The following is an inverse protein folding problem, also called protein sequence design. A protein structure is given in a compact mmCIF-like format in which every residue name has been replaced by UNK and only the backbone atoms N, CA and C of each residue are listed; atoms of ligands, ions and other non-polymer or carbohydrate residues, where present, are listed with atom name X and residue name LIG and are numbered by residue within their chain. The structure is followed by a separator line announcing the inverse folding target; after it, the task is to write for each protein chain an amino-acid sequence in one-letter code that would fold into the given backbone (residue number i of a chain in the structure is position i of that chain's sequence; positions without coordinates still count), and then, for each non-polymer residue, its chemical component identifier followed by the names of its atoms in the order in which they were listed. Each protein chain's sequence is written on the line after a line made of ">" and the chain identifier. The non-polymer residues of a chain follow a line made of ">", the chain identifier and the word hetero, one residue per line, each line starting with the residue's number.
data_IF_269126495870
#
_entry.id   IF_269126495870
#
_cell.length_a   1.000
_cell.length_b   1.000
_cell.length_c   1.000
_cell.angle_alpha   90.00
_cell.angle_beta   90.00
_cell.angle_gamma   90.00
#
_symmetry.space_group_name_H-M   'P 1'
#
loop_
_entity.id
_entity.type
_entity.pdbx_description
1 polymer ?
#
# COMPACT_ATOMS: atom_id res chain seq x y z
N UNK A 1 -13.68 -26.07 -20.42
CA UNK A 1 -13.69 -26.81 -19.34
C UNK A 1 -12.83 -26.53 -18.11
N UNK A 2 -12.68 -25.64 -17.14
CA UNK A 2 -11.44 -25.64 -16.59
C UNK A 2 -10.45 -26.43 -16.22
N UNK A 3 -9.40 -26.87 -16.80
CA UNK A 3 -8.15 -27.04 -16.84
C UNK A 3 -7.42 -27.43 -15.15
N UNK A 4 -7.41 -25.82 -14.85
CA UNK A 4 -7.07 -25.40 -14.17
C UNK A 4 -7.63 -25.82 -12.22
N UNK A 5 -9.23 -26.10 -12.10
CA UNK A 5 -9.90 -26.51 -11.73
C UNK A 5 -9.80 -27.49 -11.05
N UNK A 6 -10.15 -28.50 -12.02
CA UNK A 6 -9.92 -29.84 -12.21
C UNK A 6 -8.75 -30.08 -10.92
N UNK A 7 -7.61 -29.59 -11.97
CA UNK A 7 -6.46 -29.72 -11.27
C UNK A 7 -5.89 -29.76 -9.59
N UNK A 8 -7.01 -28.25 -9.14
CA UNK A 8 -6.84 -28.70 -7.85
C UNK A 8 -7.50 -28.66 -7.15
N UNK A 9 -9.08 -29.18 -7.81
CA UNK A 9 -9.76 -30.43 -6.72
C UNK A 9 -8.79 -31.74 -6.61
N UNK A 10 -7.92 -32.16 -7.84
CA UNK A 10 -7.22 -33.47 -7.98
C UNK A 10 -6.23 -33.10 -6.83
N UNK A 11 -5.78 -32.10 -6.31
CA UNK A 11 -4.54 -31.85 -4.86
C UNK A 11 -4.83 -32.13 -4.01
N UNK A 12 -6.49 -32.60 -3.95
CA UNK A 12 -6.95 -32.38 -2.36
C UNK A 12 -6.91 -33.90 -2.14
N UNK A 13 -6.64 -34.80 -1.77
CA UNK A 13 -6.75 -35.93 -1.92
C UNK A 13 -6.68 -36.49 -0.22
N UNK A 14 -7.53 -37.82 -0.49
CA UNK A 14 -7.62 -39.00 1.37
C UNK A 14 -6.43 -38.60 1.74
N UNK A 15 -5.07 -38.71 1.29
CA UNK A 15 -3.70 -38.56 2.22
C UNK A 15 -3.87 -36.98 3.08
N UNK A 16 -4.47 -35.57 2.34
CA UNK A 16 -4.29 -34.75 2.68
C UNK A 16 -5.07 -34.04 3.60
N UNK A 17 -4.46 -33.32 4.76
CA UNK A 17 -4.80 -32.66 5.75
C UNK A 17 -5.42 -31.03 5.40
N UNK A 18 -6.81 -30.69 5.49
CA UNK A 18 -7.19 -29.74 4.67
C UNK A 18 -7.25 -28.81 6.06
N UNK A 19 -6.65 -27.60 6.26
CA UNK A 19 -6.57 -26.46 7.19
C UNK A 19 -7.22 -25.46 7.19
N UNK A 20 -8.38 -25.08 6.94
CA UNK A 20 -8.95 -23.41 7.03
C UNK A 20 -8.59 -22.72 8.20
N UNK A 21 -8.24 -21.03 8.28
CA UNK A 21 -7.81 -20.36 9.11
C UNK A 21 -8.55 -19.08 8.72
N UNK A 22 -8.91 -18.80 9.83
CA UNK A 22 -9.78 -17.17 10.04
C UNK A 22 -8.95 -16.52 10.63
N UNK A 23 -8.35 -15.56 10.09
CA UNK A 23 -7.36 -14.63 10.30
C UNK A 23 -7.68 -12.93 11.20
N UNK A 24 -7.17 -12.88 12.10
CA UNK A 24 -7.29 -11.93 12.56
C UNK A 24 -6.02 -10.67 13.53
N UNK A 25 -6.28 -9.73 13.84
CA UNK A 25 -4.98 -9.22 14.51
C UNK A 25 -4.19 -9.85 15.44
N UNK A 26 -4.23 -10.44 16.07
CA UNK A 26 -4.13 -11.52 17.67
C UNK A 26 -4.19 -12.43 17.76
N UNK A 27 -4.91 -13.05 17.37
CA UNK A 27 -5.42 -14.88 17.11
C UNK A 27 -6.42 -15.17 16.01
N UNK A 28 -5.89 -16.33 15.79
CA UNK A 28 -6.63 -16.85 14.64
C UNK A 28 -7.09 -18.14 15.13
N UNK A 29 -8.23 -18.37 14.07
CA UNK A 29 -8.63 -19.42 14.31
C UNK A 29 -8.51 -20.52 13.28
N UNK A 30 -8.44 -22.18 13.94
CA UNK A 30 -8.32 -22.74 13.12
C UNK A 30 -9.18 -24.37 12.50
N UNK A 31 -9.83 -24.57 11.87
CA UNK A 31 -10.41 -25.88 11.69
C UNK A 31 -10.02 -27.11 10.78
N UNK A 32 -9.58 -27.84 11.28
CA UNK A 32 -8.73 -29.54 10.34
C UNK A 32 -10.11 -30.15 9.96
N UNK A 33 -9.85 -30.06 8.12
CA UNK A 33 -10.86 -31.14 8.02
C UNK A 33 -10.07 -32.68 7.10
N UNK A 34 -10.79 -33.65 6.82
CA UNK A 34 -10.35 -34.50 5.59
C UNK A 34 -11.00 -33.61 4.22
N UNK A 35 -10.63 -34.47 3.37
CA UNK A 35 -10.67 -34.58 1.80
C UNK A 35 -12.47 -34.50 1.94
N UNK A 36 -12.89 -35.02 2.88
CA UNK A 36 -14.50 -35.07 2.22
C UNK A 36 -15.38 -33.95 3.12
N UNK A 37 -14.37 -32.63 3.73
CA UNK A 37 -14.79 -31.66 4.66
C UNK A 37 -14.86 -32.14 6.05
N UNK A 38 -15.21 -33.70 6.39
CA UNK A 38 -15.32 -33.54 8.05
C UNK A 38 -14.33 -33.08 8.90
N UNK A 39 -14.83 -32.94 9.77
CA UNK A 39 -14.03 -31.86 10.84
C UNK A 39 -12.79 -33.47 11.86
N UNK A 40 -12.28 -33.11 11.58
CA UNK A 40 -10.73 -34.02 12.51
C UNK A 40 -10.57 -33.74 13.60
N UNK A 41 -10.54 -32.65 14.01
CA UNK A 41 -10.46 -31.94 15.72
C UNK A 41 -11.23 -30.52 15.75
N UNK A 42 -11.27 -30.79 17.57
CA UNK A 42 -11.59 -29.36 17.55
C UNK A 42 -11.12 -28.00 17.42
N UNK A 43 -11.27 -27.02 16.91
CA UNK A 43 -10.82 -25.40 16.31
C UNK A 43 -10.44 -25.10 17.55
N UNK A 44 -8.93 -24.82 17.32
CA UNK A 44 -7.80 -24.26 17.99
C UNK A 44 -7.22 -23.02 17.79
N UNK A 45 -7.54 -21.87 18.76
CA UNK A 45 -7.13 -20.55 18.41
C UNK A 45 -5.34 -20.35 18.41
N UNK A 46 -4.82 -20.03 17.04
CA UNK A 46 -3.50 -19.84 17.41
C UNK A 46 -3.39 -18.47 17.36
N UNK A 47 -2.32 -17.58 18.25
CA UNK A 47 -1.85 -16.36 18.50
C UNK A 47 -0.89 -15.95 17.23
N UNK A 48 -0.77 -14.33 17.18
CA UNK A 48 0.05 -13.90 16.12
C UNK A 48 0.98 -13.94 17.06
N UNK A 49 2.38 -15.00 16.90
CA UNK A 49 3.66 -14.96 17.18
C UNK A 49 4.13 -15.69 17.22
N UNK A 50 5.70 -16.21 17.11
CA UNK A 50 6.82 -17.50 16.88
C UNK A 50 5.95 -18.08 17.43
N UNK A 51 5.74 -18.20 18.77
CA UNK A 51 5.59 -19.44 19.78
C UNK A 51 3.80 -20.22 19.55
N UNK A 52 2.97 -19.25 18.85
CA UNK A 52 1.55 -19.62 18.78
C UNK A 52 2.01 -20.14 17.37
N UNK A 53 2.51 -19.84 16.66
CA UNK A 53 2.84 -20.49 14.83
C UNK A 53 4.03 -21.95 15.30
N UNK A 54 4.40 -21.78 16.13
CA UNK A 54 5.31 -23.19 16.27
C UNK A 54 4.22 -24.55 17.17
N UNK A 55 3.57 -23.83 18.05
CA UNK A 55 2.61 -24.35 18.55
C UNK A 55 1.77 -24.99 17.15
N UNK A 56 1.39 -24.18 16.36
CA UNK A 56 0.29 -24.51 15.35
C UNK A 56 1.02 -25.38 14.41
N UNK A 57 2.10 -25.52 14.29
CA UNK A 57 2.95 -26.33 13.33
C UNK A 57 3.28 -27.80 14.19
N UNK A 58 3.24 -27.69 15.27
CA UNK A 58 3.27 -29.32 16.29
C UNK A 58 1.93 -29.58 16.21
N UNK A 59 0.79 -28.88 15.89
CA UNK A 59 -0.78 -29.28 16.09
C UNK A 59 -0.72 -30.26 14.73
N UNK A 60 -0.37 -29.61 13.53
CA UNK A 60 -0.33 -29.92 12.16
C UNK A 60 0.01 -31.55 12.06
N UNK A 61 1.77 -31.51 12.55
CA UNK A 61 2.56 -32.59 12.90
C UNK A 61 1.59 -33.85 13.09
N UNK A 62 0.65 -33.70 14.83
CA UNK A 62 0.24 -33.90 15.68
C UNK A 62 -0.96 -35.20 14.55
N UNK A 63 -1.80 -33.92 14.07
CA UNK A 63 -3.31 -34.19 13.16
C UNK A 63 -2.42 -35.06 11.95
N UNK A 64 -1.46 -34.91 11.28
CA UNK A 64 -0.89 -35.63 10.32
C UNK A 64 -0.77 -37.01 11.00
N UNK A 65 -0.35 -37.45 11.76
CA UNK A 65 0.49 -38.89 12.33
C UNK A 65 -1.01 -39.03 12.98
N UNK A 66 -2.23 -38.74 13.23
CA UNK A 66 -3.48 -39.23 13.93
C UNK A 66 -4.05 -39.82 12.85
N UNK A 67 -4.70 -38.96 11.85
CA UNK A 67 -5.29 -39.26 10.72
C UNK A 67 -4.56 -39.79 9.25
N UNK A 68 -3.65 -40.36 9.62
CA UNK A 68 -2.73 -41.12 8.56
C UNK A 68 -2.84 -39.91 7.56
N UNK A 69 -2.30 -39.09 7.41
CA UNK A 69 -2.16 -37.83 6.45
C UNK A 69 -0.61 -37.54 6.05
N UNK A 70 -0.21 -37.62 4.96
CA UNK A 70 1.11 -37.36 3.95
C UNK A 70 1.31 -36.00 4.16
N UNK A 71 0.26 -34.76 3.31
CA UNK A 71 -0.40 -33.69 2.82
C UNK A 71 -1.01 -33.30 4.12
N UNK A 72 -0.14 -31.40 4.00
CA UNK A 72 -1.03 -30.74 4.41
C UNK A 72 -1.49 -29.44 3.28
N UNK A 73 -2.51 -28.76 4.02
CA UNK A 73 -2.64 -27.24 2.74
C UNK A 73 -3.53 -26.43 3.81
N UNK A 74 -2.84 -25.28 3.24
CA UNK A 74 -3.47 -24.17 4.72
C UNK A 74 -4.28 -23.72 3.93
N UNK A 75 -5.70 -22.93 4.28
CA UNK A 75 -5.92 -21.75 3.48
C UNK A 75 -6.54 -20.81 4.75
N UNK A 76 -6.32 -19.59 3.65
CA UNK A 76 -7.17 -18.15 4.60
C UNK A 76 -8.31 -17.96 3.41
N UNK A 77 -8.48 -17.28 4.16
CA UNK A 77 -9.27 -15.50 4.04
C UNK A 77 -8.52 -14.42 4.21
N UNK A 78 -7.72 -13.73 3.06
CA UNK A 78 -7.18 -12.70 3.52
C UNK A 78 -8.23 -10.98 3.82
N UNK A 79 -7.65 -11.20 5.21
CA UNK A 79 -8.11 -10.42 6.18
C UNK A 79 -6.54 -9.02 6.33
N UNK A 80 -6.71 -7.70 5.71
CA UNK A 80 -5.45 -6.98 6.03
C UNK A 80 -4.49 -7.48 5.50
N UNK A 81 -3.20 -7.30 6.24
CA UNK A 81 -1.76 -7.46 6.30
C UNK A 81 -1.46 -9.04 7.39
N UNK A 82 -2.09 -9.19 8.35
CA UNK A 82 -1.87 -10.09 9.45
C UNK A 82 -1.87 -11.79 9.17
N UNK A 83 -1.96 -12.31 7.22
CA UNK A 83 -1.17 -13.14 7.09
C UNK A 83 0.10 -13.31 6.82
N UNK A 84 0.70 -12.44 6.53
CA UNK A 84 1.88 -12.07 5.86
C UNK A 84 3.08 -12.97 6.93
N UNK A 85 2.87 -12.49 8.40
CA UNK A 85 3.60 -13.55 9.21
C UNK A 85 3.40 -14.85 8.54
N UNK A 86 2.53 -15.65 8.89
CA UNK A 86 2.05 -16.47 8.79
C UNK A 86 2.93 -17.61 7.67
N UNK A 87 2.13 -16.73 6.58
CA UNK A 87 2.48 -16.76 5.17
C UNK A 87 4.50 -17.18 4.80
N UNK A 88 4.86 -16.41 5.47
CA UNK A 88 6.24 -16.91 5.59
C UNK A 88 7.00 -18.17 6.45
N UNK A 89 6.32 -18.09 7.66
CA UNK A 89 6.33 -19.08 8.12
C UNK A 89 6.15 -20.55 7.95
N UNK A 90 5.20 -20.46 7.17
CA UNK A 90 4.23 -21.83 6.70
C UNK A 90 5.44 -22.07 5.26
N UNK A 91 5.86 -21.22 4.50
CA UNK A 91 6.68 -21.41 3.52
C UNK A 91 7.97 -21.97 3.83
N UNK A 92 8.75 -21.39 5.29
CA UNK A 92 10.13 -21.95 6.03
C UNK A 92 9.70 -23.66 6.07
N UNK A 93 8.52 -23.80 6.76
CA UNK A 93 8.33 -25.61 6.54
C UNK A 93 7.73 -26.38 5.35
N UNK A 94 7.51 -25.35 4.49
CA UNK A 94 7.36 -26.24 3.73
C UNK A 94 5.89 -26.48 3.19
N UNK A 95 4.82 -26.23 4.21
CA UNK A 95 3.50 -26.19 4.27
C UNK A 95 2.61 -24.92 2.71
N UNK A 96 2.06 -25.36 1.91
CA UNK A 96 1.38 -24.76 0.87
C UNK A 96 0.58 -23.93 1.67
N UNK A 97 -0.06 -22.65 1.37
CA UNK A 97 -1.16 -21.68 1.47
C UNK A 97 -1.46 -21.75 0.77
N UNK A 98 -3.12 -21.51 0.64
CA UNK A 98 -3.28 -20.48 -0.67
C UNK A 98 -5.09 -19.84 0.51
N UNK A 99 -5.38 -18.87 -0.67
CA UNK A 99 -5.95 -18.11 -0.42
C UNK A 99 -7.76 -18.14 -1.08
N UNK A 100 -8.48 -17.93 -0.12
CA UNK A 100 -10.53 -18.38 -0.61
C UNK A 100 -10.49 -17.27 -1.07
N UNK A 101 -11.72 -16.62 -1.51
CA UNK A 101 -11.81 -15.57 -1.97
C UNK A 101 -13.11 -15.12 -0.65
N UNK A 102 -13.06 -13.98 0.06
CA UNK A 102 -14.61 -13.46 0.75
C UNK A 102 -15.49 -13.63 -0.30
N UNK A 103 -15.53 -13.04 -1.00
CA UNK A 103 -16.95 -13.40 -1.35
C UNK A 103 -17.62 -14.88 -1.35
N UNK A 104 -16.76 -15.64 -1.52
CA UNK A 104 -16.96 -17.23 -1.40
C UNK A 104 -17.42 -18.02 -0.30
N UNK A 105 -16.12 -17.07 0.47
CA UNK A 105 -16.55 -17.62 1.79
C UNK A 105 -18.04 -17.07 2.38
N UNK A 106 -18.23 -15.54 2.68
CA UNK A 106 -19.67 -14.80 2.63
C UNK A 106 -20.77 -16.03 2.03
N UNK A 107 -20.72 -16.13 0.83
CA UNK A 107 -22.48 -17.02 0.52
C UNK A 107 -22.26 -18.04 1.10
N UNK A 108 -20.54 -19.05 1.12
CA UNK A 108 -21.38 -20.21 2.12
C UNK A 108 -21.30 -20.14 3.30
N UNK A 109 -21.33 -19.50 3.88
CA UNK A 109 -21.80 -19.16 5.10
C UNK A 109 -23.18 -18.95 5.32
N UNK A 110 -23.79 -18.59 4.00
CA UNK A 110 -25.63 -18.34 3.79
C UNK A 110 -25.89 -19.31 3.62
N UNK A 111 -25.49 -20.62 2.71
CA UNK A 111 -25.93 -21.43 3.36
C UNK A 111 -25.91 -22.52 4.17
N UNK A 112 -24.91 -22.76 5.03
CA UNK A 112 -24.74 -23.65 6.19
C UNK A 112 -25.26 -22.55 7.76
N UNK A 113 -25.70 -21.58 7.69
CA UNK A 113 -26.34 -20.40 8.97
C UNK A 113 -27.52 -20.61 8.39
N UNK A 114 -27.94 -21.61 9.89
CA UNK A 114 -29.47 -21.31 10.67
C UNK A 114 -29.86 -20.95 11.82
N UNK A 115 -28.53 -21.06 12.74
CA UNK A 115 -28.39 -20.46 13.79
C UNK A 115 -26.87 -19.32 13.58
N UNK A 116 -27.19 -18.22 15.15
CA UNK A 116 -26.23 -17.24 15.57
C UNK A 116 -25.67 -17.82 16.43
N UNK A 117 -23.80 -18.19 16.34
CA UNK A 117 -23.38 -18.75 17.03
C UNK A 117 -21.99 -18.17 16.62
N UNK A 118 -20.99 -18.33 17.94
CA UNK A 118 -19.77 -17.26 17.59
C UNK A 118 -18.74 -17.67 16.45
N UNK A 119 -18.96 -16.60 15.59
CA UNK A 119 -18.81 -16.35 13.89
C UNK A 119 -16.96 -17.01 13.91
N UNK A 120 -16.00 -17.23 14.61
CA UNK A 120 -14.69 -16.67 13.81
C UNK A 120 -14.49 -18.41 13.72
N UNK A 121 -14.88 -19.42 14.65
CA UNK A 121 -14.52 -20.78 14.53
C UNK A 121 -15.42 -21.70 13.37
N UNK A 122 -16.62 -20.77 13.31
CA UNK A 122 -17.46 -21.02 11.60
C UNK A 122 -16.73 -21.00 10.76
N UNK A 123 -16.12 -19.52 10.48
CA UNK A 123 -14.96 -19.52 9.54
C UNK A 123 -14.05 -19.91 8.87
N UNK A 124 -13.36 -21.01 9.61
CA UNK A 124 -12.39 -21.37 9.68
C UNK A 124 -12.89 -22.85 8.76
N UNK A 125 -13.87 -23.26 9.51
CA UNK A 125 -14.32 -24.89 8.88
C UNK A 125 -15.10 -24.51 7.16
N UNK A 126 -15.44 -23.38 7.11
CA UNK A 126 -16.20 -22.34 5.56
C UNK A 126 -15.02 -22.50 4.43
N UNK A 127 -13.54 -21.72 5.07
CA UNK A 127 -12.29 -21.80 4.51
C UNK A 127 -11.99 -22.61 4.12
N UNK A 128 -11.86 -24.33 4.83
CA UNK A 128 -11.25 -25.39 5.12
C UNK A 128 -12.43 -26.00 3.87
N UNK A 129 -13.09 -26.24 3.84
CA UNK A 129 -14.28 -26.99 2.75
C UNK A 129 -14.12 -26.04 1.48
N UNK A 130 -13.97 -25.01 1.23
CA UNK A 130 -13.81 -23.97 -0.23
C UNK A 130 -12.59 -24.53 -0.29
N UNK A 131 -11.45 -24.41 0.13
CA UNK A 131 -9.97 -25.25 0.06
C UNK A 131 -10.46 -26.81 -0.51
N UNK A 132 -10.95 -27.75 0.04
CA UNK A 132 -11.16 -28.66 -0.38
C UNK A 132 -12.07 -28.79 -1.36
N UNK A 133 -12.65 -28.22 -2.03
CA UNK A 133 -13.29 -27.97 -3.45
C UNK A 133 -12.72 -27.15 -4.39
N UNK A 134 -11.78 -27.37 -4.05
CA UNK A 134 -10.45 -26.58 -5.32
C UNK A 134 -10.65 -25.17 -5.08
N UNK A 135 -11.76 -24.04 -4.60
CA UNK A 135 -12.02 -22.64 -4.68
C UNK A 135 -10.92 -21.48 -4.28
N UNK A 136 -9.74 -22.15 -4.59
CA UNK A 136 -8.75 -21.49 -3.95
C UNK A 136 -7.48 -21.09 -4.97
N UNK A 137 -7.11 -19.62 -4.85
CA UNK A 137 -5.65 -19.26 -5.39
C UNK A 137 -4.23 -19.27 -4.86
N UNK A 138 -3.47 -19.46 -5.02
CA UNK A 138 -2.12 -19.33 -4.97
C UNK A 138 -1.48 -17.56 -4.74
N UNK A 139 -0.85 -17.44 -3.24
CA UNK A 139 -1.08 -15.83 -2.68
C UNK A 139 0.85 -16.18 -3.49
N UNK A 140 1.13 -14.87 -4.02
CA UNK A 140 2.46 -14.25 -4.49
C UNK A 140 3.07 -13.99 -2.99
N UNK A 141 3.90 -15.03 -2.99
CA UNK A 141 4.87 -14.06 -1.28
C UNK A 141 5.76 -13.71 -2.28
N UNK A 142 6.56 -12.37 -1.65
CA UNK A 142 7.27 -11.55 -2.55
C UNK A 142 8.51 -11.54 -1.32
N UNK A 143 9.90 -12.38 -2.60
CA UNK A 143 11.19 -12.10 -2.09
C UNK A 143 11.81 -11.29 -2.51
N UNK A 144 12.88 -11.03 -1.74
CA UNK A 144 14.14 -10.44 -1.74
C UNK A 144 13.82 -8.67 -2.57
N UNK A 145 14.25 -8.32 -4.44
CA UNK A 145 14.06 -7.20 -4.48
C UNK A 145 12.82 -6.59 -4.96
N UNK A 146 11.75 -8.04 -4.94
CA UNK A 146 10.24 -8.09 -5.08
C UNK A 146 9.80 -7.29 -4.09
N UNK A 147 10.34 -7.89 -2.94
CA UNK A 147 9.67 -7.55 -1.60
C UNK A 147 9.87 -5.89 -1.15
N UNK A 148 11.09 -5.41 -1.71
CA UNK A 148 11.91 -3.97 -1.22
C UNK A 148 10.71 -3.35 -1.96
N UNK A 149 10.50 -3.94 -3.43
CA UNK A 149 10.13 -2.96 -4.57
C UNK A 149 8.77 -2.97 -4.19
N UNK A 150 7.55 -3.60 -3.89
CA UNK A 150 6.24 -3.70 -3.24
C UNK A 150 6.81 -2.58 -1.83
N UNK A 151 7.49 -2.74 -0.83
CA UNK A 151 7.35 -2.22 0.22
C UNK A 151 7.61 -0.52 -0.19
N UNK A 152 8.62 -0.51 -0.76
CA UNK A 152 8.87 1.18 -1.29
C UNK A 152 8.20 1.70 -2.33
N UNK A 153 7.49 1.15 -3.32
CA UNK A 153 6.03 1.95 -3.89
C UNK A 153 4.93 2.46 -2.45
N UNK A 154 4.36 1.03 -2.30
CA UNK A 154 3.84 0.98 -1.69
C UNK A 154 3.60 2.64 -0.61
N UNK A 155 5.07 2.49 0.46
CA UNK A 155 5.15 3.82 1.29
C UNK A 155 5.29 5.30 0.18
N UNK A 156 6.28 5.45 -0.98
CA UNK A 156 5.73 6.00 -2.11
C UNK A 156 4.71 6.60 -2.34
N UNK A 157 3.85 5.99 -2.65
CA UNK A 157 1.81 6.12 -2.61
C UNK A 157 1.93 7.21 -1.48
N UNK A 158 1.90 6.34 -0.47
CA UNK A 158 1.59 7.21 1.07
C UNK A 158 2.12 8.51 1.57
N UNK A 159 3.41 8.78 0.89
CA UNK A 159 4.19 10.19 1.39
C UNK A 159 3.37 11.06 -0.05
N UNK A 160 3.23 10.16 -1.38
CA UNK A 160 2.13 11.03 -2.42
C UNK A 160 0.94 12.01 -2.02
N UNK A 161 -0.12 10.56 -1.29
CA UNK A 161 -1.19 11.18 -0.37
C UNK A 161 -0.97 12.06 0.48
N UNK A 162 0.07 12.00 1.47
CA UNK A 162 -0.05 13.30 2.32
C UNK A 162 0.56 14.62 1.80
N UNK A 163 1.53 13.88 0.67
CA UNK A 163 2.07 15.55 -0.13
C UNK A 163 0.52 16.30 -0.44
N UNK A 164 0.20 15.43 -1.29
CA UNK A 164 -1.58 16.23 -1.91
C UNK A 164 -1.94 16.39 -0.05
N UNK A 165 -2.71 16.22 0.20
CA UNK A 165 -3.03 16.75 1.73
C UNK A 165 -2.36 17.72 1.97
N UNK A 166 -1.56 17.97 2.34
CA UNK A 166 -0.80 19.63 2.33
C UNK A 166 -0.80 20.15 1.33
N UNK A 167 -0.87 20.24 0.25
CA UNK A 167 -0.83 21.05 -1.20
C UNK A 167 -2.63 20.93 -0.93
N UNK A 168 -3.18 20.73 -0.42
CA UNK A 168 -4.51 21.17 -0.27
C UNK A 168 -5.14 21.92 0.82
N UNK A 169 -4.33 21.63 1.51
CA UNK A 169 -4.34 22.84 2.65
C UNK A 169 -3.44 23.70 2.31
N UNK A 170 -2.96 24.19 1.72
CA UNK A 170 -1.91 25.56 1.48
C UNK A 170 -3.01 26.17 0.50
N UNK A 171 -3.67 25.39 -0.62
CA UNK A 171 -4.61 25.56 -0.76
C UNK A 171 -5.84 26.39 -0.44
N UNK A 172 -6.39 25.72 0.84
CA UNK A 172 -7.46 26.44 1.14
C UNK A 172 -7.36 27.89 1.72
N UNK A 173 -5.47 27.80 1.95
CA UNK A 173 -5.41 28.97 3.00
C UNK A 173 -5.33 29.98 2.02
N UNK A 174 -4.54 30.20 0.99
CA UNK A 174 -4.66 30.42 -0.30
C UNK A 174 -6.44 31.48 -0.18
N UNK A 175 -6.80 30.51 -0.63
CA UNK A 175 -8.58 31.16 -0.87
C UNK A 175 -9.16 31.84 0.34
N UNK A 176 -8.28 31.47 1.58
CA UNK A 176 -8.52 32.50 2.77
C UNK A 176 -8.12 33.65 3.18
N UNK A 177 -7.05 33.62 2.74
CA UNK A 177 -5.81 34.69 2.92
C UNK A 177 -5.36 35.28 1.86
N UNK A 178 -5.25 34.77 0.45
CA UNK A 178 -4.48 35.81 -0.66
C UNK A 178 -5.50 34.76 -1.94
N UNK A 179 -6.58 34.79 -1.87
CA UNK A 179 -6.77 34.51 -3.14
C UNK A 179 -6.73 34.69 -4.84
N UNK A 180 -6.54 35.91 -4.68
CA UNK A 180 -5.45 36.46 -6.11
C UNK A 180 -4.28 35.83 -6.42
N UNK A 181 -3.40 35.12 -5.38
CA UNK A 181 -2.25 34.50 -5.69
C UNK A 181 -2.13 33.53 -6.90
N UNK A 182 -3.17 32.75 -7.14
CA UNK A 182 -3.51 32.01 -8.31
C UNK A 182 -3.08 32.39 -9.99
N UNK A 183 -3.75 33.83 -9.60
CA UNK A 183 -3.52 34.34 -10.68
C UNK A 183 -1.60 34.85 -11.47
N UNK A 184 -0.79 35.09 -10.12
CA UNK A 184 0.43 34.93 -10.62
C UNK A 184 0.89 33.10 -10.64
N UNK A 185 0.43 32.55 -9.60
CA UNK A 185 1.19 31.32 -9.89
C UNK A 185 0.45 29.86 -9.63
N UNK A 186 0.01 29.36 -10.70
CA UNK A 186 -0.68 28.99 -11.23
C UNK A 186 -0.65 26.74 -10.50
N UNK A 187 0.90 26.98 -9.91
CA UNK A 187 1.84 25.82 -9.72
C UNK A 187 2.50 26.18 -8.28
N UNK A 188 3.18 25.52 -7.09
CA UNK A 188 3.99 25.65 -6.23
C UNK A 188 5.12 25.52 -6.73
N UNK A 189 5.56 26.50 -7.43
CA UNK A 189 7.18 26.16 -7.83
C UNK A 189 8.13 26.82 -6.84
N UNK A 190 9.42 26.99 -6.75
CA UNK A 190 10.21 27.16 -5.86
C UNK A 190 9.82 28.68 -5.47
N UNK A 191 9.67 29.74 -6.23
CA UNK A 191 9.14 31.36 -5.93
C UNK A 191 7.63 31.45 -5.01
N UNK A 192 6.95 30.47 -5.68
CA UNK A 192 5.55 30.14 -4.92
C UNK A 192 5.81 30.20 -3.48
N UNK A 193 6.80 28.91 -2.81
CA UNK A 193 6.69 28.62 -2.31
C UNK A 193 7.69 29.95 -0.82
N UNK A 194 8.34 29.88 -1.93
CA UNK A 194 9.25 31.04 -0.89
C UNK A 194 8.89 32.35 -0.45
N UNK A 195 7.42 32.79 -1.67
CA UNK A 195 6.72 33.84 -0.73
C UNK A 195 5.70 33.51 -0.20
N UNK A 196 5.22 32.14 -0.12
CA UNK A 196 4.69 31.83 1.49
C UNK A 196 5.04 31.64 2.52
N UNK A 197 6.65 31.38 2.21
CA UNK A 197 7.29 31.18 3.68
C UNK A 197 7.61 32.78 3.90
N UNK A 198 8.17 33.28 3.76
CA UNK A 198 8.57 34.73 4.20
C UNK A 198 7.55 35.80 3.73
N UNK A 199 6.47 36.52 2.77
CA UNK A 199 5.46 37.09 2.67
C UNK A 199 4.56 36.38 2.55
N UNK A 200 3.66 35.33 2.65
CA UNK A 200 2.90 35.17 2.72
C UNK A 200 1.52 35.72 2.71
N UNK A 201 1.32 36.83 2.90
CA UNK A 201 0.05 37.90 2.78
C UNK A 201 0.19 39.26 2.06
N UNK A 202 -1.20 39.29 1.71
CA UNK A 202 -1.36 40.79 0.49
C UNK A 202 -0.68 41.49 1.38
N UNK A 203 -0.85 42.12 2.84
CA UNK A 203 -0.25 43.26 3.74
C UNK A 203 1.03 43.38 3.34
N UNK A 204 2.15 41.82 3.47
CA UNK A 204 3.27 41.86 3.41
C UNK A 204 4.04 42.52 1.94
N UNK A 205 3.44 43.01 0.96
CA UNK A 205 3.70 43.31 -0.35
C UNK A 205 3.68 45.25 0.02
N UNK A 206 2.56 45.66 0.70
CA UNK A 206 2.43 47.30 0.69
C UNK A 206 3.65 48.05 0.62
N UNK A 207 4.56 47.98 1.24
CA UNK A 207 5.97 48.53 1.63
C UNK A 207 7.06 48.26 1.20
N UNK A 208 6.92 46.87 0.35
CA UNK A 208 8.22 46.21 0.59
C UNK A 208 8.97 46.57 -1.37
N UNK A 209 9.72 46.94 -1.94
CA UNK A 209 10.48 47.32 -3.04
C UNK A 209 10.69 45.41 -3.70
N UNK A 210 10.68 45.75 -4.99
CA UNK A 210 10.50 44.27 -5.90
C UNK A 210 12.46 43.96 -5.58
N UNK A 211 13.31 44.80 -5.41
CA UNK A 211 14.55 44.64 -5.26
C UNK A 211 14.55 43.91 -3.86
N UNK A 212 13.91 44.27 -2.72
CA UNK A 212 14.18 44.03 -1.60
C UNK A 212 13.55 42.62 -0.96
N UNK A 213 12.32 42.37 -1.93
CA UNK A 213 11.52 41.10 -2.32
C UNK A 213 12.60 40.21 -3.15
N UNK A 214 12.68 40.77 -3.99
CA UNK A 214 13.37 39.51 -5.18
C UNK A 214 15.29 39.18 -3.60
N UNK A 215 15.79 39.61 -3.10
CA UNK A 215 17.08 39.94 -1.99
C UNK A 215 16.46 38.30 -1.31
N UNK A 216 15.41 39.18 -0.04
CA UNK A 216 14.44 38.07 0.67
C UNK A 216 14.28 36.65 0.00
N UNK A 217 13.48 36.10 -0.89
CA UNK A 217 13.31 35.48 -1.90
C UNK A 217 14.54 34.12 -1.99
N UNK A 218 15.50 34.94 -2.22
CA UNK A 218 17.05 34.46 -2.37
C UNK A 218 17.32 33.63 -1.28
N UNK A 219 16.98 33.49 -0.19
CA UNK A 219 17.44 33.13 0.83
C UNK A 219 16.82 31.82 1.13
N UNK A 220 15.63 31.40 0.25
CA UNK A 220 14.42 30.34 0.05
C UNK A 220 15.46 29.33 -1.06
N UNK A 221 15.49 28.18 0.18
CA UNK A 221 16.40 26.70 -0.46
C UNK A 221 15.62 26.82 -2.48
N UNK A 222 16.81 26.47 -2.77
CA UNK A 222 17.18 26.28 -4.48
C UNK A 222 16.45 27.06 -5.28
N UNK A 223 16.01 28.31 -4.80
CA UNK A 223 15.60 29.80 -5.45
C UNK A 223 17.10 30.58 -5.70
N UNK A 224 17.85 30.46 -6.81
CA UNK A 224 18.44 31.46 -7.06
C UNK A 224 18.38 32.79 -7.94
N UNK A 225 17.27 32.42 -8.48
CA UNK A 225 16.96 33.41 -9.58
C UNK A 225 15.74 33.62 -9.44
N UNK A 226 14.84 34.97 -8.52
CA UNK A 226 13.89 35.11 -8.40
C UNK A 226 12.84 36.06 -9.93
N UNK A 227 11.87 35.38 -10.33
CA UNK A 227 11.05 36.33 -11.61
C UNK A 227 10.54 37.61 -11.55
N UNK A 228 11.26 38.55 -11.34
CA UNK A 228 11.27 39.99 -11.36
C UNK A 228 9.07 40.24 -12.25
N UNK A 229 8.67 39.80 -13.32
CA UNK A 229 7.53 40.06 -13.65
C UNK A 229 6.69 39.38 -12.59
N UNK A 230 6.76 38.21 -12.36
CA UNK A 230 6.08 37.27 -10.92
C UNK A 230 5.55 38.69 -9.72
N UNK A 231 6.77 38.82 -8.96
CA UNK A 231 7.16 39.54 -8.40
C UNK A 231 6.17 40.75 -8.28
N UNK A 232 6.46 41.47 -9.60
CA UNK A 232 5.68 42.63 -10.22
C UNK A 232 4.26 42.31 -9.48
N UNK A 233 3.72 41.62 -10.42
CA UNK A 233 2.29 40.64 -10.67
C UNK A 233 1.56 40.89 -9.41
N UNK A 234 2.47 40.05 -8.34
CA UNK A 234 2.07 40.02 -7.18
C UNK A 234 1.74 40.79 -5.92
N UNK A 235 3.02 41.85 -5.98
CA UNK A 235 2.23 43.44 -5.60
C UNK A 235 0.98 44.08 -6.24
N UNK A 236 0.98 43.88 -7.50
CA UNK A 236 -0.16 44.53 -8.26
C UNK A 236 -1.48 43.52 -7.46
N UNK A 237 -1.62 42.57 -7.49
CA UNK A 237 -2.99 41.90 -6.98
C UNK A 237 -2.70 41.89 -5.50
N UNK A 238 -1.83 41.76 -4.67
CA UNK A 238 -1.84 42.46 -3.28
C UNK A 238 -2.79 43.50 -2.94
N UNK A 239 -2.72 44.64 -4.10
CA UNK A 239 -3.42 45.77 -3.69
C UNK A 239 -4.57 45.96 -3.43
N UNK A 240 -5.35 44.83 -4.20
CA UNK A 240 -6.82 44.91 -4.51
C UNK A 240 -7.27 43.61 -3.79
N UNK A 241 -6.50 42.96 -2.72
CA UNK A 241 -7.20 41.59 -2.34
C UNK A 241 -7.46 41.08 -1.68
N UNK A 242 -9.03 40.58 -1.54
CA UNK A 242 -9.94 40.04 -0.50
C UNK A 242 -9.65 39.07 0.82
N UNK A 243 -8.51 38.75 0.80
CA UNK A 243 -8.05 38.03 1.37
C UNK A 243 -8.13 38.66 3.02
N UNK A 244 -8.55 37.61 4.00
CA UNK A 244 -9.03 37.69 5.26
C UNK A 244 -7.84 38.61 6.00
N UNK A 245 -8.17 39.81 6.74
CA UNK A 245 -7.10 40.24 7.40
C UNK A 245 -6.89 39.75 9.12
N UNK A 246 -7.81 39.24 9.40
CA UNK A 246 -8.06 38.62 10.87
C UNK A 246 -7.49 37.67 11.05
N UNK A 247 -7.04 37.31 12.70
CA UNK A 247 -6.34 36.09 12.64
C UNK A 247 -4.78 36.12 12.51
N UNK A 248 -4.01 36.75 11.46
CA UNK A 248 -2.57 36.37 10.70
C UNK A 248 -1.80 36.02 11.42
N UNK A 249 -1.64 36.38 12.32
CA UNK A 249 -0.60 35.44 13.28
C UNK A 249 -0.42 34.09 13.25
N UNK A 250 -1.51 33.58 13.78
CA UNK A 250 -1.67 32.09 13.63
C UNK A 250 -2.01 31.35 12.21
N UNK A 251 -2.04 32.24 11.22
CA UNK A 251 -2.58 31.71 10.13
C UNK A 251 -0.72 31.71 9.15
N UNK A 252 -0.26 32.53 9.67
CA UNK A 252 1.65 32.86 9.46
C UNK A 252 2.02 31.52 9.59
N UNK A 253 2.09 31.43 11.13
CA UNK A 253 2.33 29.93 11.53
C UNK A 253 2.11 28.97 11.09
N UNK A 254 0.52 28.64 10.65
CA UNK A 254 0.15 27.66 9.99
C UNK A 254 0.71 27.16 8.07
N UNK A 255 0.43 28.55 7.58
CA UNK A 255 1.60 28.39 5.92
C UNK A 255 3.03 28.26 5.88
N UNK A 256 3.55 28.62 6.99
CA UNK A 256 4.80 28.45 7.18
C UNK A 256 5.63 27.14 7.51
N UNK A 257 4.24 26.41 8.72
CA UNK A 257 4.14 24.83 8.66
C UNK A 257 3.95 23.99 7.51
N UNK A 258 2.97 24.11 6.96
CA UNK A 258 2.78 23.20 5.38
C UNK A 258 3.30 23.22 4.55
N UNK A 259 4.14 25.28 4.34
CA UNK A 259 5.14 24.97 3.22
C UNK A 259 6.34 23.80 4.05
N UNK A 260 6.61 24.05 5.00
CA UNK A 260 8.13 23.11 5.43
C UNK A 260 8.08 21.59 5.23
N UNK A 261 6.46 21.34 5.26
CA UNK A 261 5.88 19.61 5.70
C UNK A 261 6.19 19.69 4.07
N UNK A 262 5.48 20.48 3.02
CA UNK A 262 5.86 19.91 1.60
C UNK A 262 6.72 19.67 1.03
N UNK A 263 7.72 20.96 1.85
CA UNK A 263 8.93 20.71 1.14
C UNK A 263 10.16 19.12 1.29
N UNK A 264 9.40 18.71 2.64
CA UNK A 264 10.26 17.56 3.50
C UNK A 264 9.50 16.10 2.08
N UNK A 265 8.54 16.30 1.90
CA UNK A 265 7.76 15.30 1.31
C UNK A 265 8.33 15.42 -0.05
N UNK A 266 8.42 16.27 -0.48
CA UNK A 266 9.14 16.63 -2.10
C UNK A 266 10.52 15.88 -2.18
N UNK A 267 10.73 16.18 -1.03
CA UNK A 267 12.68 15.77 -1.00
C UNK A 267 12.84 14.27 -0.56
N UNK A 268 12.07 13.64 0.43
CA UNK A 268 11.88 11.55 1.06
C UNK A 268 10.97 11.21 -0.47
N UNK A 269 9.79 11.74 -0.88
CA UNK A 269 9.51 11.23 -2.30
C UNK A 269 10.57 11.10 -3.80
N UNK A 270 11.44 12.18 -3.57
CA UNK A 270 12.37 12.18 -5.22
C UNK A 270 13.59 11.19 -4.28
N UNK A 271 13.77 11.08 -3.34
CA UNK A 271 14.96 10.33 -2.25
C UNK A 271 14.46 9.04 -2.47
N UNK A 272 13.72 8.70 -2.28
CA UNK A 272 12.94 7.39 -2.04
C UNK A 272 12.76 6.84 -3.77
N UNK A 273 12.07 7.49 -4.83
CA UNK A 273 12.08 7.56 -6.13
C UNK A 273 13.91 7.07 -6.31
N UNK A 274 14.73 7.83 -6.38
CA UNK A 274 16.16 7.65 -6.62
C UNK A 274 16.04 5.79 -6.26
N UNK A 275 16.25 5.71 -5.13
CA UNK A 275 16.19 4.30 -4.11
C UNK A 275 15.85 3.33 -5.16
N UNK A 276 14.50 3.16 -4.81
CA UNK A 276 13.66 2.14 -5.81
C UNK A 276 14.13 1.85 -7.29
N UNK A 277 14.42 3.32 -7.80
CA UNK A 277 15.22 2.90 -9.48
C UNK A 277 17.06 2.38 -9.48
N UNK A 278 17.60 2.05 -8.37
CA UNK A 278 18.35 1.90 -8.52
C UNK A 278 18.40 0.23 -8.05
N UNK A 279 17.19 -0.01 -6.91
CA UNK A 279 16.92 -1.52 -7.17
C UNK A 279 17.02 -2.31 -8.31
N UNK A 280 15.55 -1.56 -8.62
CA UNK A 280 14.88 -2.27 -9.81
C UNK A 280 16.03 -2.08 -10.91
N UNK A 281 17.12 -1.61 -11.31
CA UNK A 281 18.33 -1.33 -12.42
C UNK A 281 19.16 -2.87 -11.94
N UNK A 282 18.54 -2.87 -11.10
CA UNK A 282 19.54 -4.70 -10.37
C UNK A 282 19.13 -5.80 -11.03
N UNK A 283 17.55 -5.29 -11.70
CA UNK A 283 16.62 -6.37 -12.32
C UNK A 283 16.74 -6.79 -13.65
N UNK A 284 16.82 -8.04 -14.03
CA UNK A 284 17.18 -8.11 -15.55
C UNK A 284 15.66 -7.97 -16.35
N UNK A 285 14.64 -7.86 -15.82
CA UNK A 285 13.21 -7.34 -16.21
C UNK A 285 13.48 -5.87 -16.49
N UNK A 286 14.36 -5.18 -15.59
CA UNK A 286 14.28 -3.48 -16.12
C UNK A 286 14.89 -3.44 -16.86
N UNK A 287 15.92 -4.21 -17.44
CA UNK A 287 16.58 -4.02 -18.36
C UNK A 287 15.76 -4.21 -19.64
N UNK A 288 15.05 -5.09 -20.07
CA UNK A 288 14.09 -5.13 -21.19
C UNK A 288 12.88 -4.48 -20.82
N UNK A 289 12.16 -3.68 -20.00
CA UNK A 289 11.40 -2.25 -19.93
C UNK A 289 12.05 -1.31 -20.37
N UNK A 290 13.50 -1.11 -20.27
CA UNK A 290 14.24 -0.12 -20.53
C UNK A 290 14.36 0.09 -22.51
N UNK A 291 14.02 -1.13 -22.84
CA UNK A 291 13.79 -1.37 -24.40
C UNK A 291 12.54 -0.68 -25.04
N UNK A 292 11.46 -0.23 -24.32
CA UNK A 292 10.12 0.16 -24.75
C UNK A 292 10.06 1.61 -25.20
N UNK A 293 10.33 1.97 -25.99
CA UNK A 293 9.95 3.71 -26.06
C UNK A 293 9.15 4.41 -25.16
N UNK A 294 9.28 5.20 -24.42
CA UNK A 294 8.37 6.13 -23.32
C UNK A 294 7.79 5.47 -22.15
N UNK A 295 8.55 4.66 -21.34
CA UNK A 295 8.90 4.13 -20.19
C UNK A 295 9.89 4.76 -19.77
N UNK A 296 9.57 5.38 -18.54
CA UNK A 296 10.24 6.21 -17.61
C UNK A 296 10.47 5.24 -16.45
N UNK A 297 11.72 5.67 -15.57
CA UNK A 297 12.60 4.51 -14.66
C UNK A 297 11.39 4.42 -13.46
N UNK A 298 10.96 5.72 -13.47
CA UNK A 298 9.27 5.85 -11.73
C UNK A 298 8.00 4.50 -12.40
N UNK A 299 7.70 4.49 -13.81
CA UNK A 299 6.84 3.64 -14.52
C UNK A 299 7.33 2.38 -14.45
N UNK A 300 8.67 2.05 -15.10
CA UNK A 300 9.36 0.54 -14.68
C UNK A 300 9.10 0.22 -13.52
N UNK A 301 9.44 0.92 -12.08
CA UNK A 301 9.87 0.54 -10.98
C UNK A 301 7.99 -0.27 -10.48
N UNK A 302 7.26 1.01 -10.64
CA UNK A 302 5.60 0.86 -10.40
C UNK A 302 4.95 -0.46 -10.71
N UNK A 303 5.44 -1.02 -12.37
CA UNK A 303 5.30 -1.54 -13.21
C UNK A 303 6.20 -3.22 -12.36
N UNK A 304 7.42 -3.27 -12.08
CA UNK A 304 8.24 -4.13 -11.56
C UNK A 304 7.75 -4.68 -9.97
N UNK A 305 7.16 -2.92 -9.12
CA UNK A 305 6.74 -3.98 -8.02
C UNK A 305 4.96 -4.06 -8.39
N UNK A 306 4.63 -4.13 -9.15
CA UNK A 306 3.51 -4.81 -9.20
C UNK A 306 3.52 -6.34 -9.92
N UNK A 307 4.00 -6.62 -10.47
CA UNK A 307 4.22 -7.56 -11.33
C UNK A 307 5.02 -8.35 -10.60
N UNK A 308 6.32 -7.90 -10.50
CA UNK A 308 7.50 -8.27 -10.16
C UNK A 308 8.18 -9.37 -11.31
N UNK A 309 9.03 -10.50 -11.54
CA UNK A 309 9.67 -11.16 -12.33
C UNK A 309 8.29 -12.07 -13.35
N UNK A 310 9.12 -11.75 -14.49
CA UNK A 310 8.41 -12.43 -15.57
C UNK A 310 8.70 -13.66 -15.84
N UNK A 311 9.55 -14.57 -15.57
CA UNK A 311 9.64 -15.99 -15.08
C UNK A 311 8.66 -16.36 -14.89
N UNK A 312 7.36 -15.94 -14.01
CA UNK A 312 6.16 -16.54 -13.19
C UNK A 312 5.30 -16.76 -14.16
N UNK A 313 5.30 -15.89 -15.36
CA UNK A 313 4.12 -15.93 -16.36
C UNK A 313 4.42 -16.94 -17.09
N UNK A 314 3.83 -17.77 -17.68
CA UNK A 314 3.56 -18.53 -18.70
C UNK A 314 3.00 -18.30 -20.14
N UNK A 315 2.02 -17.09 -20.04
CA UNK A 315 1.27 -16.68 -20.69
C UNK A 315 1.12 -14.84 -20.74
N UNK A 316 1.60 -14.23 -21.74
CA UNK A 316 1.16 -12.72 -21.85
C UNK A 316 -0.09 -12.06 -20.96
N UNK A 317 -1.68 -13.50 -21.06
CA UNK A 317 -2.17 -12.43 -21.11
C UNK A 317 -2.78 -12.99 -19.50
N UNK A 318 -1.79 -13.69 -18.59
CA UNK A 318 -1.98 -13.61 -16.90
C UNK A 318 -1.78 -12.02 -16.63
N UNK A 319 -0.88 -11.32 -17.34
CA UNK A 319 -0.38 -9.95 -16.66
C UNK A 319 -2.03 -9.30 -16.88
N UNK A 320 -2.36 -9.30 -18.04
CA UNK A 320 -4.00 -8.51 -18.67
C UNK A 320 -5.05 -9.33 -17.80
N UNK A 321 -5.47 -8.49 -16.60
CA UNK A 321 -6.47 -9.25 -16.24
C UNK A 321 -7.73 -8.02 -16.12
#
# INVERSE_FOLDING_TARGET
>A
MNCTQNRKIEQVTDQTLVIGMDIAKQKHFVAMVDARGRELKKRVPVLQSRAGFEQFYALIQEAMREFDKTEVIVGIEPTGHYWLNLAHFLEEKGIPLVMVNPMHVKRSKELDDNLPTKHDAKDALVIARLVKDGRFSYPRILHEVEAELRAGTTFRESLIKERNAVLNQMIRWLDQYFPEFVQVFPSFGKLALAVLEHTPFPMDMADQTIEGLMERYRQSEGLKCPQKPKIQKLIEVSRDSIGITEGQRMARTQIATLVRRYRQLEQEIAALTEELVALAQTTVEYEWLQTIPGLGDATMVELLSEIGSFQQYQDPRQLIK
#
